data_IF_702069672110
#
_entry.id   IF_702069672110
#
_cell.length_a   1.000
_cell.length_b   1.000
_cell.length_c   1.000
_cell.angle_alpha   90.00
_cell.angle_beta   90.00
_cell.angle_gamma   90.00
#
_symmetry.space_group_name_H-M   'P 1'
#
loop_
_entity.id
_entity.type
_entity.pdbx_description
1 polymer ?
#
# COMPACT_ATOMS: atom_id res chain seq x y z
N UNK A 1 8.60 -26.68 -25.64
CA UNK A 1 7.57 -26.34 -26.39
C UNK A 1 6.34 -25.87 -25.39
N UNK A 2 5.52 -24.91 -25.48
CA UNK A 2 5.16 -24.00 -24.47
C UNK A 2 3.67 -24.28 -24.76
N UNK A 3 2.90 -24.45 -23.47
CA UNK A 3 1.52 -25.20 -23.49
C UNK A 3 0.70 -24.11 -24.27
N UNK A 4 -0.73 -24.90 -24.42
CA UNK A 4 -0.97 -24.37 -25.45
C UNK A 4 -2.39 -23.36 -24.84
N UNK A 5 -1.84 -22.87 -23.32
CA UNK A 5 -3.42 -22.12 -22.27
C UNK A 5 -2.94 -20.59 -22.52
N UNK A 6 -3.74 -20.38 -22.19
CA UNK A 6 -3.78 -18.60 -22.08
C UNK A 6 -3.00 -18.14 -21.17
N UNK A 7 -2.84 -17.07 -20.95
CA UNK A 7 -1.68 -16.83 -20.19
C UNK A 7 -2.44 -16.32 -18.98
N UNK A 8 -3.37 -16.19 -18.95
CA UNK A 8 -4.15 -15.83 -17.78
C UNK A 8 -4.52 -17.37 -17.19
N UNK A 9 -4.47 -18.03 -17.26
CA UNK A 9 -4.76 -19.64 -16.89
C UNK A 9 -3.34 -19.94 -16.29
N UNK A 10 -2.13 -19.33 -16.63
CA UNK A 10 -0.86 -19.63 -16.03
C UNK A 10 -0.08 -18.62 -14.88
N UNK A 11 -0.46 -17.48 -15.62
CA UNK A 11 -0.49 -15.92 -14.84
C UNK A 11 -0.52 -16.31 -13.08
N UNK A 12 0.57 -16.17 -12.50
CA UNK A 12 0.56 -16.30 -10.96
C UNK A 12 0.80 -14.95 -10.21
N UNK A 13 1.28 -13.67 -11.02
CA UNK A 13 1.26 -12.26 -10.67
C UNK A 13 0.41 -12.00 -9.32
N UNK A 14 0.54 -12.13 -8.22
CA UNK A 14 -0.51 -10.94 -7.29
C UNK A 14 -1.37 -9.89 -7.90
N UNK A 15 0.36 -9.10 -8.69
CA UNK A 15 -0.21 -7.88 -8.97
C UNK A 15 -1.69 -7.56 -10.27
N UNK A 16 -1.13 -8.74 -10.98
CA UNK A 16 -2.18 -9.27 -12.30
C UNK A 16 -4.00 -9.13 -11.35
N UNK A 17 -4.12 -9.96 -10.34
CA UNK A 17 -5.21 -10.76 -9.69
C UNK A 17 -5.56 -9.19 -9.30
N UNK A 18 -4.40 -8.38 -8.26
CA UNK A 18 -5.15 -6.88 -8.01
C UNK A 18 -5.38 -5.90 -9.22
N UNK A 19 -5.25 -5.82 -9.48
CA UNK A 19 -5.76 -5.46 -10.78
C UNK A 19 -7.03 -5.57 -10.97
N UNK A 20 -7.49 -7.13 -11.47
CA UNK A 20 -8.78 -7.68 -11.99
C UNK A 20 -9.70 -7.14 -10.91
N UNK A 21 -9.22 -7.18 -9.25
CA UNK A 21 -9.82 -6.92 -8.63
C UNK A 21 -10.68 -5.29 -8.52
N UNK A 22 -9.62 -4.26 -8.89
CA UNK A 22 -9.51 -2.90 -9.17
C UNK A 22 -10.50 -2.53 -9.86
N UNK A 23 -10.30 -3.10 -11.40
CA UNK A 23 -11.07 -2.98 -12.56
C UNK A 23 -12.77 -3.52 -12.15
N UNK A 24 -12.67 -4.62 -11.26
CA UNK A 24 -14.25 -5.33 -10.72
C UNK A 24 -15.03 -4.11 -9.87
N UNK A 25 -13.86 -3.81 -8.99
CA UNK A 25 -14.58 -2.62 -8.23
C UNK A 25 -14.90 -1.30 -8.63
N UNK A 26 -14.65 -1.15 -9.79
CA UNK A 26 -14.64 0.41 -10.71
C UNK A 26 -16.25 0.26 -11.28
N UNK A 27 -15.99 -0.72 -11.85
CA UNK A 27 -17.23 -1.46 -13.57
C UNK A 27 -18.19 -1.87 -12.37
N UNK A 28 -18.28 -2.63 -11.16
CA UNK A 28 -19.72 -3.40 -10.72
C UNK A 28 -20.17 -2.24 -9.47
N UNK A 29 -21.23 -1.87 -9.71
CA UNK A 29 -21.94 -1.55 -8.21
C UNK A 29 -22.11 -2.75 -7.18
N UNK A 30 -22.61 -3.98 -7.82
CA UNK A 30 -22.73 -5.39 -6.93
C UNK A 30 -21.58 -5.29 -6.04
N UNK A 31 -20.29 -5.54 -7.06
CA UNK A 31 -19.14 -5.83 -6.20
C UNK A 31 -18.11 -4.84 -5.33
N UNK A 32 -18.80 -3.36 -5.31
CA UNK A 32 -18.41 -3.14 -4.69
C UNK A 32 -19.05 -2.81 -3.46
N UNK A 33 -20.58 -2.61 -3.31
CA UNK A 33 -21.27 -2.78 -2.27
C UNK A 33 -21.37 -4.21 -1.65
N UNK A 34 -20.46 -5.56 -1.95
CA UNK A 34 -20.42 -6.84 -1.56
C UNK A 34 -19.43 -6.69 -1.10
N UNK A 35 -18.43 -6.00 -1.78
CA UNK A 35 -17.04 -5.81 -1.18
C UNK A 35 -16.25 -5.32 0.27
N UNK A 36 -18.09 -3.78 0.43
CA UNK A 36 -18.04 -2.86 1.56
C UNK A 36 -18.46 -3.90 2.73
N UNK A 37 -19.69 -4.76 2.34
CA UNK A 37 -20.28 -5.10 3.28
C UNK A 37 -19.01 -6.19 4.08
N UNK A 38 -18.44 -6.95 3.40
CA UNK A 38 -17.44 -8.06 3.66
C UNK A 38 -16.26 -7.53 4.34
N UNK A 39 -16.13 -6.25 3.71
CA UNK A 39 -14.58 -5.06 4.83
C UNK A 39 -15.51 -4.41 6.42
N UNK A 40 -16.73 -4.38 6.20
CA UNK A 40 -17.33 -3.79 7.47
C UNK A 40 -17.42 -5.21 8.13
N UNK A 41 -17.98 -6.32 7.76
CA UNK A 41 -18.15 -7.46 8.52
C UNK A 41 -16.64 -8.18 9.15
N UNK A 42 -15.90 -8.34 8.49
CA UNK A 42 -14.30 -9.10 8.76
C UNK A 42 -13.49 -8.03 8.85
N UNK A 43 -13.33 -6.65 8.96
CA UNK A 43 -11.90 -6.08 8.67
C UNK A 43 -12.68 -4.97 10.10
N UNK A 44 -14.16 -4.71 10.16
CA UNK A 44 -15.01 -3.53 11.03
C UNK A 44 -13.65 -2.56 10.12
N UNK A 45 -14.55 -2.15 9.13
CA UNK A 45 -13.90 -1.15 8.72
C UNK A 45 -15.19 -0.35 7.49
N UNK A 46 -15.35 0.66 8.02
CA UNK A 46 -16.67 1.22 6.80
C UNK A 46 -16.65 1.91 5.61
N UNK A 47 -16.72 0.99 4.50
CA UNK A 47 -16.41 1.65 2.77
C UNK A 47 -18.04 2.21 2.93
N UNK A 48 -17.85 3.51 2.09
CA UNK A 48 -19.03 4.05 1.74
C UNK A 48 -18.77 3.42 -0.29
N UNK A 49 -19.68 2.59 -0.21
CA UNK A 49 -19.62 1.76 -1.64
C UNK A 49 -19.87 2.85 -2.89
N UNK A 50 -20.63 3.90 -2.47
CA UNK A 50 -20.84 4.91 -3.78
C UNK A 50 -19.62 5.70 -3.69
N UNK A 51 -18.90 5.81 -2.73
CA UNK A 51 -17.90 7.43 -3.05
C UNK A 51 -16.23 6.95 -2.17
N UNK A 52 -16.07 5.15 -1.90
CA UNK A 52 -14.67 5.37 -2.27
C UNK A 52 -14.11 5.14 -3.50
N UNK A 53 -12.76 5.71 -3.47
CA UNK A 53 -11.77 5.29 -4.07
C UNK A 53 -10.74 4.37 -4.40
N UNK A 54 -10.52 3.82 -5.39
CA UNK A 54 -9.76 2.49 -5.71
C UNK A 54 -8.43 3.12 -6.79
N UNK A 55 -7.29 2.42 -5.62
CA UNK A 55 -5.72 2.75 -6.10
C UNK A 55 -5.41 1.34 -6.21
N UNK A 56 -4.74 1.00 -7.58
CA UNK A 56 -3.90 -0.02 -7.69
C UNK A 56 -2.39 0.66 -7.54
N UNK A 57 -0.99 -0.33 -6.62
CA UNK A 57 0.29 0.06 -6.44
C UNK A 57 0.15 1.87 -5.93
N UNK A 58 -0.38 2.12 -5.10
CA UNK A 58 -0.34 4.04 -4.69
C UNK A 58 0.99 4.21 -4.08
N UNK A 59 1.53 5.12 -4.53
CA UNK A 59 2.52 5.75 -3.62
C UNK A 59 2.37 6.62 -2.76
N UNK A 60 1.60 6.45 -2.16
CA UNK A 60 1.15 7.76 -1.32
C UNK A 60 2.28 8.64 -0.80
N UNK A 61 3.21 8.54 -0.18
CA UNK A 61 3.80 9.69 0.29
C UNK A 61 5.21 9.82 -0.93
N UNK A 62 5.22 9.12 -1.94
CA UNK A 62 6.14 9.73 -2.91
C UNK A 62 5.33 10.77 -4.29
N UNK A 63 4.07 10.22 -4.28
CA UNK A 63 3.04 11.37 -4.90
C UNK A 63 3.20 12.52 -3.67
N UNK A 64 2.69 12.70 -2.18
CA UNK A 64 2.51 13.68 -1.83
C UNK A 64 3.53 14.40 -1.57
N UNK A 65 4.73 13.18 -1.70
CA UNK A 65 6.21 14.46 -2.20
C UNK A 65 6.20 15.46 -3.08
N UNK A 66 5.85 14.55 -3.90
CA UNK A 66 6.06 15.22 -5.73
C UNK A 66 4.97 16.28 -5.31
N UNK A 67 3.62 16.21 -4.80
CA UNK A 67 2.61 17.35 -4.89
C UNK A 67 2.98 18.24 -4.03
N UNK A 68 4.29 18.92 -3.02
CA UNK A 68 4.40 19.85 -2.18
C UNK A 68 5.70 20.41 -3.39
N UNK A 69 5.70 19.88 -4.77
CA UNK A 69 6.50 21.05 -5.60
C UNK A 69 7.42 19.88 -6.45
N UNK A 70 7.52 20.74 -7.78
CA UNK A 70 8.37 20.48 -9.07
C UNK A 70 9.82 20.36 -8.19
N UNK A 71 10.50 19.48 -8.49
CA UNK A 71 12.24 19.18 -8.11
C UNK A 71 12.98 20.28 -9.17
N UNK A 72 12.92 20.28 -10.17
CA UNK A 72 13.81 20.66 -11.31
C UNK A 72 13.02 22.55 -11.21
N UNK A 73 11.84 23.02 -10.73
CA UNK A 73 11.98 24.49 -10.13
C UNK A 73 11.64 24.56 -8.80
N UNK A 74 12.37 24.49 -8.02
CA UNK A 74 13.21 24.25 -6.40
C UNK A 74 12.93 25.54 -5.67
N UNK A 75 11.83 26.17 -5.42
CA UNK A 75 12.00 27.27 -4.44
C UNK A 75 11.85 27.16 -3.17
N UNK A 76 12.02 28.29 -2.65
CA UNK A 76 12.06 28.47 -0.93
C UNK A 76 10.78 28.12 -0.54
N UNK A 77 9.38 28.70 -1.29
CA UNK A 77 8.31 27.98 -1.05
C UNK A 77 8.11 26.69 -0.83
N UNK A 78 8.78 25.25 -1.89
CA UNK A 78 8.95 24.20 -1.87
C UNK A 78 10.47 23.78 -0.81
N UNK A 79 11.37 24.29 -0.85
CA UNK A 79 11.72 24.23 0.18
C UNK A 79 11.38 23.97 1.72
N UNK A 80 10.56 25.17 2.02
CA UNK A 80 9.55 25.10 3.47
C UNK A 80 8.78 24.02 3.25
N UNK A 81 8.07 23.74 2.10
CA UNK A 81 7.23 22.89 2.42
C UNK A 81 7.56 21.60 2.95
N UNK A 82 8.71 21.03 1.95
CA UNK A 82 10.09 20.20 2.24
C UNK A 82 10.32 20.00 3.60
N UNK A 83 10.91 20.55 3.89
CA UNK A 83 11.61 20.76 5.70
C UNK A 83 10.30 20.85 6.42
N UNK A 84 8.84 21.46 6.37
CA UNK A 84 8.04 20.92 7.30
C UNK A 84 7.41 19.26 7.59
N UNK A 85 7.63 18.98 6.41
CA UNK A 85 7.32 17.19 6.15
C UNK A 85 8.92 16.19 7.55
N UNK A 86 9.91 17.23 6.85
CA UNK A 86 10.99 16.16 7.66
C UNK A 86 10.96 16.83 9.21
N UNK A 87 10.74 17.90 9.51
CA UNK A 87 10.31 18.11 10.60
C UNK A 87 9.99 17.70 11.68
N UNK A 88 8.29 16.72 10.86
CA UNK A 88 7.32 16.18 11.28
C UNK A 88 7.82 14.38 11.70
N UNK A 89 8.75 13.84 10.49
CA UNK A 89 9.06 13.19 10.26
C UNK A 89 10.65 13.00 11.95
N UNK A 90 11.10 13.73 11.81
CA UNK A 90 12.20 14.08 12.71
C UNK A 90 12.16 14.46 14.39
N UNK A 91 10.41 14.90 14.60
CA UNK A 91 9.91 15.11 15.89
C UNK A 91 9.34 13.74 16.20
N UNK A 92 8.71 12.51 15.33
CA UNK A 92 8.28 11.43 15.55
C UNK A 92 8.97 10.55 15.93
N UNK A 93 10.51 11.01 15.52
CA UNK A 93 11.64 9.80 15.38
C UNK A 93 12.40 10.70 16.55
N UNK A 94 12.28 12.01 17.28
CA UNK A 94 12.87 12.40 17.69
C UNK A 94 14.72 12.34 17.83
N UNK A 95 14.95 12.97 16.02
CA UNK A 95 15.90 13.20 15.67
C UNK A 95 16.27 14.67 15.68
N UNK A 96 17.15 15.61 16.07
CA UNK A 96 17.70 16.66 16.25
C UNK A 96 17.41 17.50 15.07
N UNK A 97 16.94 18.35 14.47
CA UNK A 97 16.99 19.28 13.04
C UNK A 97 18.03 19.88 12.58
N UNK A 98 19.41 19.90 13.44
CA UNK A 98 20.72 20.38 12.81
C UNK A 98 21.44 19.07 11.91
N UNK A 99 20.65 17.65 12.06
CA UNK A 99 21.46 16.99 11.72
C UNK A 99 21.02 17.37 9.49
N UNK A 100 20.03 17.99 9.60
CA UNK A 100 19.54 17.94 7.99
C UNK A 100 20.86 18.84 7.50
N UNK A 101 21.40 19.95 8.06
CA UNK A 101 22.63 20.43 8.11
C UNK A 101 23.92 20.17 7.67
N UNK A 102 24.00 18.49 9.06
CA UNK A 102 25.12 18.30 9.14
C UNK A 102 25.34 16.72 8.14
N UNK A 103 24.43 16.06 7.61
CA UNK A 103 24.59 15.27 6.90
C UNK A 103 24.26 15.34 5.17
N UNK A 104 25.01 14.94 4.71
CA UNK A 104 24.77 15.00 3.06
C UNK A 104 24.04 14.20 2.20
N UNK A 105 23.04 13.05 3.26
CA UNK A 105 22.24 12.19 3.05
C UNK A 105 20.68 12.57 2.53
N UNK A 106 20.79 14.00 3.44
CA UNK A 106 19.74 14.67 3.53
C UNK A 106 19.29 15.48 2.17
N UNK A 107 20.55 15.91 1.23
CA UNK A 107 20.25 16.43 0.74
C UNK A 107 21.27 16.28 -0.96
N UNK A 108 20.49 16.96 -2.03
CA UNK A 108 21.25 16.67 -3.22
C UNK A 108 22.44 17.52 -3.40
N UNK A 109 23.12 16.91 -4.29
CA UNK A 109 24.78 17.85 -5.00
C UNK A 109 24.25 19.52 -5.21
N UNK A 110 23.20 20.06 -5.20
CA UNK A 110 22.41 21.21 -5.60
C UNK A 110 22.04 21.52 -3.94
N UNK A 111 21.80 21.32 -2.99
CA UNK A 111 21.75 21.30 -1.53
C UNK A 111 19.93 21.57 -1.52
N UNK A 112 19.54 20.50 -2.57
CA UNK A 112 17.99 20.22 -2.67
C UNK A 112 17.39 19.40 -1.43
N UNK A 113 16.72 19.40 -0.72
CA UNK A 113 16.40 17.88 0.05
C UNK A 113 15.75 16.91 -0.39
N UNK A 114 16.03 16.23 -0.33
CA UNK A 114 16.05 14.81 -0.94
C UNK A 114 14.86 14.20 -0.67
N UNK A 115 13.89 13.43 -1.60
CA UNK A 115 13.10 12.70 -0.76
C UNK A 115 13.18 11.62 0.13
N UNK A 116 13.03 11.06 0.80
CA UNK A 116 13.15 10.16 2.02
C UNK A 116 13.39 8.72 1.18
N UNK A 117 12.92 8.59 0.08
CA UNK A 117 13.22 7.09 -0.40
C UNK A 117 14.58 7.00 -1.07
N UNK A 118 15.05 8.41 -1.21
CA UNK A 118 16.37 8.51 -2.16
C UNK A 118 17.31 8.31 -1.03
N UNK A 119 17.65 8.54 0.52
CA UNK A 119 18.08 8.60 1.58
C UNK A 119 19.43 7.30 1.27
N UNK A 120 20.70 7.48 1.86
CA UNK A 120 21.12 6.54 1.84
C UNK A 120 21.52 5.45 2.68
N UNK A 121 20.99 4.12 3.08
CA UNK A 121 20.92 3.66 4.29
C UNK A 121 22.28 3.04 5.22
N UNK A 122 23.04 3.11 4.85
CA UNK A 122 24.25 2.78 4.95
C UNK A 122 25.13 4.41 5.72
N UNK A 123 24.97 5.00 5.06
CA UNK A 123 25.28 6.56 5.60
C UNK A 123 24.14 7.05 6.79
N UNK A 124 22.95 6.66 6.81
CA UNK A 124 21.91 6.86 7.77
C UNK A 124 22.16 5.73 9.23
N UNK A 125 22.89 4.60 8.71
CA UNK A 125 23.56 4.02 10.65
C UNK A 125 24.79 4.45 10.56
N UNK A 126 25.61 5.14 9.80
CA UNK A 126 27.20 5.66 10.27
C UNK A 126 27.05 6.77 10.87
N UNK A 127 25.55 7.49 10.12
CA UNK A 127 25.31 8.60 11.37
C UNK A 127 24.32 8.71 12.41
N UNK A 128 24.44 7.04 12.93
CA UNK A 128 23.88 6.76 14.26
C UNK A 128 22.36 7.29 13.90
N UNK A 129 21.65 7.05 12.54
CA UNK A 129 20.53 7.59 12.34
C UNK A 129 19.51 6.71 11.57
N UNK A 130 19.55 5.33 12.12
CA UNK A 130 19.23 3.68 11.87
C UNK A 130 17.92 3.61 11.37
N UNK A 131 17.17 4.47 12.42
CA UNK A 131 15.60 4.44 12.50
C UNK A 131 15.02 5.24 11.66
N UNK A 132 15.46 5.68 10.63
CA UNK A 132 15.27 6.80 9.64
C UNK A 132 15.15 5.84 8.54
N UNK A 133 15.73 4.65 8.42
CA UNK A 133 15.65 3.91 7.04
C UNK A 133 14.33 2.98 7.14
N UNK A 134 13.53 3.05 8.02
CA UNK A 134 12.16 2.42 7.89
C UNK A 134 11.44 3.51 6.96
N UNK A 135 11.49 5.15 7.11
CA UNK A 135 10.87 6.44 6.24
C UNK A 135 11.34 6.00 5.13
N UNK A 136 12.86 6.00 4.70
CA UNK A 136 12.79 5.37 3.71
C UNK A 136 12.12 4.32 2.94
N UNK A 137 11.94 3.21 4.09
CA UNK A 137 11.13 2.02 3.44
C UNK A 137 9.88 2.53 3.08
N UNK A 138 8.89 3.19 4.12
CA UNK A 138 8.02 3.82 3.49
C UNK A 138 7.45 4.50 2.29
N UNK A 139 8.19 5.44 2.53
CA UNK A 139 8.29 6.15 1.10
C UNK A 139 8.48 5.55 -0.17
N UNK A 140 9.25 4.39 -0.25
CA UNK A 140 9.42 3.49 -1.46
C UNK A 140 8.27 2.74 -1.23
N UNK A 141 7.57 1.81 -0.46
CA UNK A 141 6.47 1.29 -0.43
C UNK A 141 5.24 1.51 -1.33
N UNK A 142 4.56 0.43 -1.63
CA UNK A 142 3.06 0.47 -2.78
C UNK A 142 2.21 -0.61 -1.74
N UNK A 143 1.17 -0.47 -1.40
CA UNK A 143 0.39 -1.63 -1.05
C UNK A 143 -0.76 -1.83 -2.57
N UNK A 144 -0.46 -2.96 -2.21
CA UNK A 144 -1.35 -3.93 -3.66
C UNK A 144 -2.59 -3.11 -4.37
N UNK A 145 -3.40 -2.48 -3.26
CA UNK A 145 -5.01 -1.90 -3.35
C UNK A 145 -4.27 -0.80 -2.22
N UNK A 146 -5.12 0.14 -2.38
CA UNK A 146 -5.52 1.31 -1.55
C UNK A 146 -6.79 1.45 -1.90
N UNK A 147 -7.88 1.30 -0.58
CA UNK A 147 -9.38 1.87 -1.04
C UNK A 147 -9.31 3.18 0.02
N UNK A 148 -10.28 4.39 -0.37
CA UNK A 148 -10.05 5.81 0.30
C UNK A 148 -11.59 5.90 0.14
N UNK A 149 -12.13 5.90 1.36
CA UNK A 149 -13.34 6.39 1.68
C UNK A 149 -13.43 7.64 2.69
N UNK A 150 -14.54 8.65 3.05
CA UNK A 150 -14.95 9.90 3.42
C UNK A 150 -13.99 9.43 5.14
N UNK A 151 -14.41 8.34 5.56
CA UNK A 151 -14.14 8.08 7.09
C UNK A 151 -12.91 6.88 7.40
N UNK A 152 -12.40 6.21 6.31
CA UNK A 152 -11.63 5.00 6.25
C UNK A 152 -10.90 5.18 5.15
N UNK A 153 -9.87 4.03 5.41
CA UNK A 153 -9.00 4.21 4.29
C UNK A 153 -8.37 2.34 4.52
N UNK A 154 -8.26 1.76 3.29
CA UNK A 154 -8.45 -0.33 3.34
C UNK A 154 -7.14 -0.07 2.54
N UNK A 155 -6.12 -0.48 3.43
CA UNK A 155 -4.64 -0.92 2.60
C UNK A 155 -4.40 -2.21 2.76
N UNK A 156 -4.68 -2.76 0.76
CA UNK A 156 -4.87 -4.57 1.13
C UNK A 156 -3.16 -4.79 0.62
N UNK A 157 -3.21 -5.83 1.25
CA UNK A 157 -2.27 -6.93 0.69
C UNK A 157 -2.23 -8.08 0.22
N UNK A 158 -1.82 -8.34 -1.06
CA UNK A 158 -2.83 -10.42 -1.86
C UNK A 158 -1.48 -10.88 -1.86
N UNK A 159 -1.81 -12.10 -1.40
CA UNK A 159 -1.14 -13.49 -1.32
C UNK A 159 -1.94 -14.03 -2.25
N UNK A 160 -1.56 -14.91 -3.04
CA UNK A 160 -1.98 -16.18 -4.52
C UNK A 160 -1.22 -17.60 -3.98
N UNK A 161 0.14 -17.13 -4.35
CA UNK A 161 0.98 -18.39 -3.87
C UNK A 161 1.77 -18.38 -3.12
N UNK A 162 2.13 -17.60 -1.92
CA UNK A 162 2.54 -18.08 -0.66
C UNK A 162 2.17 -18.69 0.32
N UNK A 163 2.45 -19.95 0.57
CA UNK A 163 2.30 -20.94 1.39
C UNK A 163 3.99 -21.54 2.47
N UNK A 164 4.75 -20.89 1.43
CA UNK A 164 6.23 -21.22 2.02
C UNK A 164 6.97 -20.23 1.95
N UNK A 165 7.71 -19.70 3.10
CA UNK A 165 8.42 -18.52 3.25
C UNK A 165 8.55 -17.87 4.92
N UNK A 166 7.03 -17.70 5.41
CA UNK A 166 7.01 -17.20 6.55
C UNK A 166 7.26 -17.86 7.81
N UNK A 167 8.70 -17.99 7.97
CA UNK A 167 9.12 -17.27 9.32
C UNK A 167 8.04 -16.31 9.72
N UNK A 168 7.57 -16.25 10.77
CA UNK A 168 6.45 -15.82 11.55
C UNK A 168 7.57 -14.40 11.71
N UNK A 169 8.97 -13.69 11.71
CA UNK A 169 9.33 -12.79 11.80
C UNK A 169 9.37 -12.16 10.39
N UNK A 170 9.05 -12.66 9.29
CA UNK A 170 8.66 -11.82 7.95
C UNK A 170 7.77 -11.17 7.85
N UNK A 171 6.57 -12.18 8.30
CA UNK A 171 5.40 -11.29 8.12
C UNK A 171 5.13 -10.67 9.44
N UNK A 172 6.01 -10.85 10.61
CA UNK A 172 5.73 -10.03 11.46
C UNK A 172 6.37 -8.55 10.92
N UNK A 173 7.28 -8.67 10.55
CA UNK A 173 8.24 -6.88 10.14
C UNK A 173 7.10 -6.82 9.06
N UNK A 174 6.58 -7.59 7.83
CA UNK A 174 5.62 -6.82 7.09
C UNK A 174 4.59 -6.02 7.39
N UNK A 175 3.67 -6.67 8.24
CA UNK A 175 2.67 -6.09 9.26
C UNK A 175 3.24 -4.87 9.71
N UNK A 176 4.12 -4.63 10.74
CA UNK A 176 4.72 -3.96 11.11
C UNK A 176 5.63 -2.49 10.25
N UNK A 177 5.78 -2.77 9.35
CA UNK A 177 5.92 -1.93 8.09
C UNK A 177 4.95 -1.51 7.58
N UNK A 178 3.96 -1.75 7.58
CA UNK A 178 2.53 -1.40 6.70
C UNK A 178 1.94 -0.46 7.53
N UNK A 179 1.65 -1.36 9.26
CA UNK A 179 1.19 -0.23 10.31
C UNK A 179 2.08 1.42 10.23
N UNK A 180 3.44 0.69 10.36
CA UNK A 180 4.42 2.30 9.87
C UNK A 180 4.07 3.04 9.39
N UNK A 181 3.52 2.28 7.84
CA UNK A 181 3.39 3.29 6.36
C UNK A 181 2.03 3.84 6.91
N UNK A 182 0.72 3.49 7.30
CA UNK A 182 -0.36 3.98 7.85
C UNK A 182 -0.04 5.22 8.24
N UNK A 183 0.83 4.84 9.48
CA UNK A 183 1.07 6.15 10.64
C UNK A 183 1.75 7.05 10.37
N UNK A 184 2.23 6.89 9.34
CA UNK A 184 3.38 8.28 8.60
C UNK A 184 2.46 8.88 7.60
N UNK A 185 1.42 8.19 7.18
CA UNK A 185 0.37 8.48 6.01
C UNK A 185 -0.53 9.46 6.93
N UNK A 186 -0.94 8.89 7.71
CA UNK A 186 -1.90 10.04 8.96
C UNK A 186 -0.66 11.56 9.55
N UNK A 187 0.28 11.03 9.81
CA UNK A 187 1.09 12.19 10.23
C UNK A 187 1.04 13.07 9.16
N UNK A 188 1.69 13.03 7.78
CA UNK A 188 2.15 13.73 6.73
C UNK A 188 1.36 14.08 5.97
N UNK A 189 0.24 13.02 5.26
CA UNK A 189 -1.02 13.78 4.53
C UNK A 189 -2.39 14.17 4.96
N UNK A 190 -2.45 15.47 5.01
CA UNK A 190 -3.46 16.25 4.95
C UNK A 190 -4.99 15.47 5.54
N UNK A 191 -5.06 15.05 4.43
CA UNK A 191 -6.48 14.48 4.23
C UNK A 191 -6.21 12.59 4.58
N UNK A 192 -5.16 12.09 5.06
CA UNK A 192 -5.53 11.24 5.65
C UNK A 192 -5.14 11.16 7.22
N UNK A 193 -4.97 12.39 7.96
CA UNK A 193 -4.88 12.62 9.30
C UNK A 193 -5.90 11.99 10.21
N UNK A 194 -7.24 11.67 9.39
CA UNK A 194 -8.08 11.71 10.42
C UNK A 194 -9.25 10.25 9.89
N UNK A 195 -9.04 9.49 8.91
CA UNK A 195 -9.58 8.36 8.78
C UNK A 195 -9.16 7.59 9.33
N UNK A 196 -9.87 6.27 9.80
CA UNK A 196 -9.29 4.89 10.41
C UNK A 196 -8.76 3.67 9.02
N UNK A 197 -7.80 4.02 9.44
CA UNK A 197 -6.83 2.78 9.05
C UNK A 197 -6.41 1.81 9.34
N UNK A 198 -7.49 0.72 8.13
CA UNK A 198 -6.88 -0.76 8.57
C UNK A 198 -5.90 -1.34 7.44
N UNK A 199 -5.37 -2.47 8.16
CA UNK A 199 -5.06 -3.43 6.98
C UNK A 199 -5.30 -4.21 6.74
N UNK A 200 -5.27 -5.11 5.80
CA UNK A 200 -5.86 -6.31 5.08
C UNK A 200 -5.17 -7.05 3.99
N UNK A 201 -4.89 -8.32 4.73
CA UNK A 201 -4.40 -9.45 3.79
C UNK A 201 -5.66 -10.30 2.41
N UNK A 202 -5.44 -10.22 1.36
CA UNK A 202 -6.21 -10.73 0.58
C UNK A 202 -5.41 -12.45 0.34
N UNK A 203 -5.84 -13.07 0.95
CA UNK A 203 -5.48 -14.60 0.71
C UNK A 203 -6.25 -15.69 -0.02
N UNK A 204 -5.80 -16.77 -0.55
CA UNK A 204 -6.32 -18.18 -0.68
C UNK A 204 -6.72 -19.04 0.28
N UNK A 205 -5.43 -19.00 1.72
CA UNK A 205 -5.99 -20.24 2.36
C UNK A 205 -5.49 -19.94 3.95
N UNK A 206 -4.90 -18.97 4.39
CA UNK A 206 -4.16 -19.00 5.58
C UNK A 206 -5.31 -17.87 6.50
N UNK A 207 -5.20 -18.07 7.86
CA UNK A 207 -6.14 -17.24 8.67
C UNK A 207 -4.57 -16.62 9.44
N UNK A 208 -4.55 -15.28 9.32
CA UNK A 208 -3.92 -14.32 10.78
C UNK A 208 -4.33 -13.98 11.36
N UNK A 209 -4.25 -14.78 13.01
CA UNK A 209 -4.71 -14.47 13.87
C UNK A 209 -5.11 -12.64 14.56
N UNK A 210 -3.76 -12.13 13.79
CA UNK A 210 -4.00 -10.65 14.38
C UNK A 210 -3.98 -9.45 12.97
N UNK A 211 -4.41 -10.33 11.87
CA UNK A 211 -4.91 -9.12 10.99
C UNK A 211 -5.83 -9.86 10.67
N UNK A 212 -6.68 -9.10 10.10
CA UNK A 212 -7.87 -9.20 9.26
C UNK A 212 -7.68 -10.25 7.61
N UNK A 213 -8.28 -10.53 7.47
CA UNK A 213 -7.83 -11.75 6.00
C UNK A 213 -9.52 -11.60 5.31
N UNK A 214 -9.24 -11.22 4.34
CA UNK A 214 -10.53 -11.59 3.09
C UNK A 214 -10.48 -12.74 2.43
N UNK A 215 -10.81 -13.50 1.96
CA UNK A 215 -10.48 -14.85 1.06
C UNK A 215 -10.72 -14.24 -0.18
N UNK A 216 -9.77 -15.15 -1.35
CA UNK A 216 -10.04 -15.06 -2.48
C UNK A 216 -11.00 -15.55 -2.96
N UNK A 217 -11.58 -16.69 -2.50
CA UNK A 217 -12.88 -17.39 -2.95
C UNK A 217 -14.26 -16.56 -2.16
N UNK A 218 -14.16 -15.30 -1.54
CA UNK A 218 -15.35 -14.49 -1.00
C UNK A 218 -15.43 -13.49 -2.14
N UNK A 219 -14.15 -12.88 -2.85
CA UNK A 219 -13.69 -11.81 -3.94
C UNK A 219 -14.37 -13.02 -5.38
N UNK A 220 -14.20 -13.81 -5.75
CA UNK A 220 -14.43 -14.74 -6.32
C UNK A 220 -16.47 -14.89 -6.58
N UNK A 221 -16.75 -15.15 -5.16
CA UNK A 221 -18.27 -15.19 -5.22
C UNK A 221 -19.08 -13.64 -5.41
N UNK A 222 -18.52 -12.37 -4.98
CA UNK A 222 -19.21 -10.93 -5.56
C UNK A 222 -18.28 -10.98 -7.10
N UNK A 223 -18.13 -11.03 -7.75
CA UNK A 223 -17.26 -11.45 -8.99
C UNK A 223 -18.29 -12.33 -10.32
N UNK A 224 -18.15 -13.38 -9.40
CA UNK A 224 -19.54 -14.42 -10.41
C UNK A 224 -20.24 -14.05 -10.67
N UNK A 225 -21.09 -13.59 -9.66
CA UNK A 225 -22.88 -13.34 -9.56
C UNK A 225 -22.67 -11.64 -9.83
N UNK A 226 -21.60 -10.62 -10.62
CA UNK A 226 -21.78 -9.38 -11.05
C UNK A 226 -21.82 -9.53 -12.47
N UNK A 227 -22.26 -8.22 -12.55
CA UNK A 227 -22.34 -7.58 -13.97
C UNK A 227 -20.69 -7.39 -14.57
N UNK A 228 -19.49 -7.28 -13.90
CA UNK A 228 -18.14 -8.00 -14.44
C UNK A 228 -18.23 -8.34 -16.08
N UNK A 229 -17.14 -7.42 -16.69
CA UNK A 229 -16.47 -8.33 -17.89
C UNK A 229 -16.59 -10.00 -18.02
N UNK A 230 -16.42 -10.56 -19.05
CA UNK A 230 -16.04 -12.02 -19.23
C UNK A 230 -14.71 -12.32 -18.91
N UNK A 231 -13.38 -11.86 -19.62
CA UNK A 231 -12.28 -12.21 -19.05
C UNK A 231 -11.89 -11.47 -17.96
N UNK A 232 -12.12 -10.76 -17.01
CA UNK A 232 -12.13 -10.32 -15.25
C UNK A 232 -12.71 -11.29 -14.73
N UNK A 233 -13.75 -11.94 -15.50
CA UNK A 233 -14.40 -13.16 -14.41
C UNK A 233 -13.89 -14.11 -14.76
N UNK A 234 -13.42 -14.73 -15.83
CA UNK A 234 -12.86 -15.58 -15.86
C UNK A 234 -11.56 -15.87 -15.59
N UNK A 235 -10.51 -14.72 -15.67
CA UNK A 235 -9.67 -14.26 -15.22
C UNK A 235 -9.34 -14.54 -13.38
N UNK A 236 -10.40 -14.23 -12.73
CA UNK A 236 -10.11 -14.37 -11.43
C UNK A 236 -10.81 -15.58 -10.63
N UNK A 237 -11.76 -16.05 -11.88
CA UNK A 237 -11.91 -17.71 -11.47
C UNK A 237 -10.73 -18.78 -11.84
N UNK A 238 -9.64 -18.43 -12.15
CA UNK A 238 -8.35 -19.55 -12.34
C UNK A 238 -7.89 -19.43 -10.91
N UNK A 239 -8.02 -18.98 -10.16
CA UNK A 239 -8.01 -18.90 -8.40
C UNK A 239 -8.28 -19.85 -8.40
N UNK A 240 -9.67 -20.71 -8.30
CA UNK A 240 -9.99 -22.16 -8.38
C UNK A 240 -9.26 -23.39 -8.06
N UNK A 241 -7.90 -23.30 -8.48
CA UNK A 241 -7.10 -24.18 -9.07
C UNK A 241 -6.50 -24.25 -7.77
N UNK A 242 -5.97 -22.76 -6.39
CA UNK A 242 -5.75 -23.02 -5.42
C UNK A 242 -6.44 -23.75 -4.40
N UNK A 243 -7.68 -23.74 -4.64
CA UNK A 243 -8.69 -24.40 -3.44
C UNK A 243 -8.71 -25.87 -3.53
N UNK A 244 -8.63 -26.78 -4.78
CA UNK A 244 -8.75 -27.89 -5.24
C UNK A 244 -8.06 -28.71 -4.98
N UNK A 245 -6.65 -28.13 -3.67
CA UNK A 245 -5.64 -29.24 -3.33
C UNK A 245 -6.00 -29.91 -1.64
#
# INVERSE_FOLDING_TARGET
MFNDKNYSEVNREERFFCFLLGHALLMSQQVRFGFAELSRKKCNVTLDPENFEVYVEAAALRDYWRDLGNPVKYTDEIHNSRLSVLKLIFEKYDVPLDVLEKYEVFKTSTHKLWNPNHWNEKALEEAGLGRLIEVKWAFNAKPDILLISPESMLVIEAKVESPEGCKADAEYKQFQTQQLIGELWQLLIPQFKNKKLVNVILNVSSTHESIPVIKWSEIMTLVDNSEVDVFTRNAIMQLNRYYSK
#
